data_IF_675191194742
#
_entry.id   IF_675191194742
#
_cell.length_a   1.000
_cell.length_b   1.000
_cell.length_c   1.000
_cell.angle_alpha   90.00
_cell.angle_beta   90.00
_cell.angle_gamma   90.00
#
_symmetry.space_group_name_H-M   'P 1'
#
loop_
_entity.id
_entity.type
_entity.pdbx_description
1 polymer ?
#
# COMPACT_ATOMS: atom_id res chain seq x y z
N UNK A 1 -18.40 70.36 -3.23
CA UNK A 1 -17.04 68.78 -3.20
C UNK A 1 -17.33 67.79 -3.55
N UNK A 2 -18.26 68.05 -4.41
CA UNK A 2 -18.64 66.06 -4.96
C UNK A 2 -18.46 66.03 -6.41
N UNK A 3 -17.89 67.20 -7.38
CA UNK A 3 -17.70 67.06 -8.84
C UNK A 3 -16.22 67.23 -8.98
N UNK A 4 -15.45 67.49 -8.39
CA UNK A 4 -13.87 66.77 -8.70
C UNK A 4 -13.39 65.43 -8.15
N UNK A 5 -14.15 64.74 -7.98
CA UNK A 5 -14.17 63.22 -7.31
C UNK A 5 -14.02 62.48 -9.04
N UNK A 6 -15.30 62.64 -9.76
CA UNK A 6 -15.57 61.95 -10.94
C UNK A 6 -14.56 62.26 -12.27
N UNK A 7 -13.87 63.63 -12.44
CA UNK A 7 -12.91 63.80 -12.90
C UNK A 7 -12.01 62.91 -12.69
N UNK A 8 -11.46 62.89 -11.72
CA UNK A 8 -10.24 61.93 -11.31
C UNK A 8 -10.39 60.05 -11.76
N UNK A 9 -11.54 59.68 -11.65
CA UNK A 9 -12.28 58.28 -11.97
C UNK A 9 -12.03 58.18 -13.75
N UNK A 10 -12.11 59.05 -14.31
CA UNK A 10 -12.40 59.20 -15.63
C UNK A 10 -10.89 58.90 -16.75
N UNK A 11 -9.96 59.69 -15.72
CA UNK A 11 -8.99 59.32 -16.65
C UNK A 11 -7.85 57.83 -16.39
N UNK A 12 -8.12 57.74 -14.83
CA UNK A 12 -7.42 56.27 -14.69
C UNK A 12 -7.89 55.69 -15.53
N UNK A 13 -9.69 54.95 -15.67
CA UNK A 13 -10.03 53.85 -16.64
C UNK A 13 -9.94 54.18 -18.13
N UNK A 14 -9.34 55.53 -18.33
CA UNK A 14 -8.93 56.01 -20.42
C UNK A 14 -7.28 55.21 -20.43
N UNK A 15 -6.47 55.35 -19.70
CA UNK A 15 -4.86 55.02 -19.70
C UNK A 15 -5.19 53.09 -19.60
N UNK A 16 -5.91 52.14 -18.78
CA UNK A 16 -5.96 51.28 -18.60
C UNK A 16 -6.63 50.57 -20.19
N UNK A 17 -7.54 51.43 -21.33
CA UNK A 17 -7.99 50.63 -22.25
C UNK A 17 -7.21 50.91 -23.66
N UNK A 18 -5.90 51.93 -23.09
CA UNK A 18 -4.77 52.31 -24.51
C UNK A 18 -4.09 51.36 -24.32
N UNK A 19 -3.14 50.47 -23.22
CA UNK A 19 -2.36 49.86 -23.09
C UNK A 19 -2.84 48.22 -23.04
N UNK A 20 -4.16 48.33 -23.24
CA UNK A 20 -4.46 46.95 -23.57
C UNK A 20 -5.04 46.42 -24.95
N UNK A 21 -5.01 47.75 -25.84
CA UNK A 21 -4.90 47.61 -27.62
C UNK A 21 -3.52 47.41 -28.00
N UNK A 22 -2.50 47.69 -27.28
CA UNK A 22 -1.21 47.80 -28.33
C UNK A 22 -0.23 46.11 -27.81
N UNK A 23 -0.69 45.92 -26.77
CA UNK A 23 -0.26 44.40 -26.94
C UNK A 23 -1.03 43.46 -27.51
N UNK A 24 -2.21 43.43 -28.27
CA UNK A 24 -2.77 42.59 -28.99
C UNK A 24 -2.47 43.02 -30.37
N UNK A 25 -1.92 44.23 -31.05
CA UNK A 25 -1.48 44.86 -32.23
C UNK A 25 -0.05 44.51 -32.96
N UNK A 26 0.96 44.05 -31.84
CA UNK A 26 2.27 43.72 -32.32
C UNK A 26 2.25 42.49 -32.18
N UNK A 27 2.00 41.51 -32.10
CA UNK A 27 1.65 39.69 -32.77
C UNK A 27 1.00 39.62 -33.96
N UNK A 28 0.23 40.55 -34.30
CA UNK A 28 -0.27 40.24 -35.28
C UNK A 28 0.57 41.00 -37.11
N UNK A 29 1.74 40.86 -36.94
CA UNK A 29 2.66 41.60 -38.04
C UNK A 29 3.56 40.84 -37.92
N UNK A 30 4.17 39.50 -37.81
CA UNK A 30 4.74 38.39 -38.29
C UNK A 30 4.51 37.45 -39.42
N UNK A 31 4.31 38.20 -40.81
CA UNK A 31 3.73 37.70 -41.31
C UNK A 31 4.70 35.93 -41.89
N UNK A 32 4.71 34.94 -41.72
CA UNK A 32 5.13 33.87 -41.48
C UNK A 32 4.20 33.62 -42.99
N UNK A 33 4.86 33.95 -44.41
CA UNK A 33 4.39 33.08 -45.29
C UNK A 33 4.27 31.72 -45.24
N UNK A 34 3.50 31.42 -45.06
CA UNK A 34 3.43 29.64 -45.13
C UNK A 34 3.11 29.57 -46.25
N UNK A 35 4.09 28.99 -47.13
CA UNK A 35 4.03 28.24 -48.09
C UNK A 35 3.40 27.49 -47.87
N UNK A 36 2.03 26.64 -48.31
CA UNK A 36 1.42 25.44 -48.39
C UNK A 36 1.53 24.86 -48.85
N UNK A 37 2.29 24.37 -49.48
CA UNK A 37 2.72 23.58 -50.47
C UNK A 37 2.14 22.21 -49.87
N UNK A 38 0.96 21.81 -50.79
CA UNK A 38 0.10 20.91 -50.17
C UNK A 38 0.97 19.66 -50.82
N UNK A 39 1.76 19.15 -50.01
CA UNK A 39 2.16 18.09 -50.12
C UNK A 39 1.37 17.05 -48.88
N UNK A 40 0.08 16.49 -50.21
CA UNK A 40 -0.10 15.29 -50.06
C UNK A 40 0.65 14.11 -49.04
N UNK A 41 1.05 14.05 -47.95
CA UNK A 41 1.33 12.63 -47.11
C UNK A 41 0.13 12.24 -46.12
N UNK A 42 0.70 11.28 -46.33
CA UNK A 42 -0.51 10.39 -45.78
C UNK A 42 -1.13 10.29 -44.25
N UNK A 43 -1.91 10.14 -43.58
CA UNK A 43 -2.52 10.96 -42.48
C UNK A 43 -1.90 9.53 -41.43
N UNK A 44 -0.93 8.45 -42.05
CA UNK A 44 -0.88 7.54 -40.90
C UNK A 44 0.43 7.66 -40.99
N UNK A 45 1.47 8.42 -41.27
CA UNK A 45 2.73 8.91 -41.26
C UNK A 45 2.82 9.81 -39.57
N UNK A 46 1.89 11.32 -39.83
CA UNK A 46 2.25 12.19 -38.84
C UNK A 46 1.89 11.66 -37.23
N UNK A 47 0.47 10.50 -37.78
CA UNK A 47 0.08 9.91 -36.31
C UNK A 47 0.92 8.92 -36.04
N UNK A 48 1.73 8.24 -36.48
CA UNK A 48 3.03 7.53 -36.37
C UNK A 48 3.84 8.05 -35.52
N UNK A 49 4.47 9.40 -36.18
CA UNK A 49 5.59 10.20 -35.62
C UNK A 49 5.34 10.50 -34.11
N UNK A 50 3.66 11.58 -34.26
CA UNK A 50 3.08 11.70 -32.81
C UNK A 50 3.39 10.79 -31.74
N UNK A 51 3.09 9.16 -32.31
CA UNK A 51 2.81 7.78 -30.93
C UNK A 51 4.10 7.58 -30.71
N UNK A 52 5.08 7.68 -31.68
CA UNK A 52 6.96 7.85 -31.29
C UNK A 52 7.18 8.53 -30.38
N UNK A 53 6.98 9.85 -30.67
CA UNK A 53 7.63 11.38 -30.23
C UNK A 53 7.14 10.96 -28.38
N UNK A 54 5.22 10.73 -28.61
CA UNK A 54 5.61 10.78 -27.01
C UNK A 54 5.70 9.51 -26.08
N UNK A 55 5.94 8.28 -27.13
CA UNK A 55 6.37 6.96 -26.73
C UNK A 55 8.40 7.32 -25.68
N UNK A 56 8.75 8.05 -27.02
CA UNK A 56 10.00 8.20 -26.42
C UNK A 56 10.14 8.90 -25.16
N UNK A 57 9.16 10.08 -25.28
CA UNK A 57 9.55 11.11 -24.22
C UNK A 57 8.84 10.83 -22.88
N UNK A 58 8.06 9.51 -22.98
CA UNK A 58 7.30 9.39 -21.17
C UNK A 58 8.75 7.67 -20.89
N UNK A 59 9.54 7.29 -21.48
CA UNK A 59 10.32 6.99 -21.35
C UNK A 59 11.99 7.24 -21.02
N UNK A 60 12.07 8.33 -21.73
CA UNK A 60 13.39 9.20 -21.43
C UNK A 60 13.07 9.89 -20.98
N UNK A 61 13.05 9.69 -19.25
CA UNK A 61 12.88 10.14 -17.85
C UNK A 61 14.43 9.78 -17.39
N UNK A 62 14.97 10.54 -17.63
CA UNK A 62 16.31 9.90 -16.44
C UNK A 62 15.93 9.68 -14.94
N UNK A 63 15.08 8.57 -14.66
CA UNK A 63 14.89 8.92 -13.44
C UNK A 63 15.62 8.95 -12.46
N UNK A 64 16.27 9.65 -11.71
CA UNK A 64 17.17 9.90 -10.75
C UNK A 64 16.85 8.50 -9.91
N UNK A 65 17.64 7.16 -9.47
CA UNK A 65 17.17 6.44 -8.95
C UNK A 65 17.93 6.60 -7.33
N UNK A 66 18.88 6.97 -7.51
CA UNK A 66 20.01 7.85 -6.04
C UNK A 66 18.43 9.21 -5.23
N UNK A 67 17.89 9.77 -5.90
CA UNK A 67 17.12 10.45 -5.45
C UNK A 67 15.52 9.47 -4.96
N UNK A 68 15.41 8.40 -5.57
CA UNK A 68 14.54 7.45 -4.84
C UNK A 68 14.67 7.06 -3.98
N UNK A 69 16.01 6.45 -3.43
CA UNK A 69 16.49 5.94 -2.22
C UNK A 69 17.16 6.89 -1.30
N UNK A 70 16.87 7.78 -1.41
CA UNK A 70 17.27 9.12 -0.80
C UNK A 70 15.67 9.62 0.34
N UNK A 71 15.93 8.47 1.64
CA UNK A 71 15.08 8.69 2.49
C UNK A 71 15.67 10.27 3.68
N UNK A 72 15.96 11.11 3.57
CA UNK A 72 16.69 12.05 4.08
C UNK A 72 15.35 13.03 5.32
N UNK A 73 14.20 12.36 5.21
CA UNK A 73 13.39 12.65 6.24
C UNK A 73 13.75 11.98 7.12
N UNK A 74 14.14 10.65 7.33
CA UNK A 74 14.43 9.68 8.10
C UNK A 74 15.62 9.54 8.90
N UNK A 75 15.77 9.54 10.05
CA UNK A 75 16.89 9.62 11.12
C UNK A 75 18.08 7.93 10.43
N UNK A 76 19.17 8.01 10.22
CA UNK A 76 19.42 6.85 10.60
C UNK A 76 19.57 5.57 11.21
N UNK A 77 19.16 6.30 12.77
CA UNK A 77 18.75 5.30 13.83
C UNK A 77 17.62 4.71 12.89
N UNK A 78 16.69 5.27 12.99
CA UNK A 78 15.15 5.01 12.41
C UNK A 78 15.51 3.87 11.07
N UNK A 79 15.95 4.38 10.08
CA UNK A 79 16.83 3.41 8.99
C UNK A 79 17.02 2.06 9.35
N UNK A 80 17.88 1.99 10.00
CA UNK A 80 18.40 0.43 10.46
C UNK A 80 17.32 0.24 11.52
N UNK A 81 16.88 0.57 12.28
CA UNK A 81 15.39 0.39 13.09
C UNK A 81 14.54 -0.45 11.86
N UNK A 82 14.49 0.19 11.18
CA UNK A 82 13.50 -0.40 9.66
C UNK A 82 14.19 -1.46 9.37
N UNK A 83 15.17 -1.42 8.91
CA UNK A 83 15.88 -2.85 8.28
C UNK A 83 16.13 -4.45 9.32
N UNK A 84 15.57 -4.24 10.21
CA UNK A 84 15.86 -4.99 11.47
C UNK A 84 14.62 -5.73 11.16
N UNK A 85 13.78 -4.91 11.01
CA UNK A 85 12.18 -5.05 11.42
C UNK A 85 11.39 -5.79 9.74
N UNK A 86 12.24 -5.14 8.90
CA UNK A 86 11.81 -5.72 7.65
C UNK A 86 12.82 -7.39 7.54
N UNK A 87 13.74 -7.40 8.26
CA UNK A 87 14.41 -8.65 8.16
C UNK A 87 13.67 -9.52 8.97
N UNK A 88 13.82 -9.44 10.18
CA UNK A 88 12.74 -9.88 10.76
C UNK A 88 11.19 -10.29 10.68
N UNK A 89 10.65 -9.57 9.48
CA UNK A 89 9.23 -9.87 8.73
C UNK A 89 9.45 -11.25 8.11
N UNK A 90 10.95 -10.76 7.08
CA UNK A 90 11.35 -11.33 6.60
C UNK A 90 11.61 -13.08 6.55
N UNK A 91 11.97 -13.29 7.76
CA UNK A 91 12.24 -14.63 8.49
C UNK A 91 10.93 -15.34 8.94
N UNK A 92 9.78 -14.13 9.46
CA UNK A 92 8.41 -15.07 9.71
C UNK A 92 8.14 -15.29 8.60
N UNK A 93 8.51 -14.87 7.58
CA UNK A 93 7.53 -15.28 6.00
C UNK A 93 7.87 -16.83 5.56
N UNK A 94 9.36 -17.00 6.20
CA UNK A 94 9.45 -18.23 6.07
C UNK A 94 9.61 -18.96 6.78
N UNK A 95 9.25 -18.66 7.82
CA UNK A 95 8.39 -20.12 9.10
C UNK A 95 7.07 -19.84 9.03
N UNK A 96 6.23 -18.57 8.63
CA UNK A 96 4.71 -19.05 8.58
C UNK A 96 4.49 -19.81 7.53
N UNK A 97 5.46 -19.81 6.31
CA UNK A 97 5.26 -20.82 4.92
C UNK A 97 5.65 -22.35 5.52
N UNK A 98 6.57 -22.23 6.24
CA UNK A 98 6.92 -23.94 6.86
C UNK A 98 5.70 -24.47 7.64
N UNK A 99 5.51 -23.29 8.11
CA UNK A 99 3.89 -23.60 9.13
C UNK A 99 3.09 -24.10 8.44
N UNK A 100 2.77 -23.26 7.58
CA UNK A 100 1.53 -23.55 6.17
C UNK A 100 1.63 -25.09 5.30
N UNK A 101 3.15 -25.64 5.15
CA UNK A 101 3.54 -26.56 4.26
C UNK A 101 3.05 -27.53 5.51
N UNK A 102 3.39 -28.12 6.78
CA UNK A 102 3.59 -28.46 7.93
C UNK A 102 2.22 -28.88 7.77
N UNK A 103 1.10 -28.47 7.92
CA UNK A 103 -0.59 -28.28 7.98
C UNK A 103 -0.94 -29.37 6.84
N UNK A 104 -0.44 -28.43 5.76
CA UNK A 104 -1.02 -29.31 4.19
C UNK A 104 -0.39 -30.57 3.91
N UNK A 105 1.20 -31.23 4.20
CA UNK A 105 1.46 -32.42 4.55
C UNK A 105 0.97 -33.06 5.85
N UNK A 106 0.89 -32.65 7.13
CA UNK A 106 0.94 -33.51 8.20
C UNK A 106 -1.17 -33.84 8.31
N UNK A 107 -1.76 -33.04 8.08
CA UNK A 107 -3.15 -32.70 8.02
C UNK A 107 -3.03 -32.85 9.64
N UNK A 108 -2.09 -32.74 10.34
CA UNK A 108 -2.55 -33.26 11.72
C UNK A 108 -3.17 -32.37 12.96
N UNK A 109 -3.88 -30.82 12.26
CA UNK A 109 -4.63 -29.78 13.32
C UNK A 109 -5.58 -30.11 12.36
N UNK A 110 -6.66 -30.67 12.08
CA UNK A 110 -8.08 -29.82 11.36
C UNK A 110 -8.36 -28.45 12.31
N UNK A 111 -6.89 -27.84 13.16
CA UNK A 111 -6.21 -26.77 12.28
C UNK A 111 -6.29 -25.41 12.49
N UNK A 112 -7.71 -24.66 13.03
CA UNK A 112 -8.45 -23.96 13.20
C UNK A 112 -7.83 -23.19 14.48
N UNK A 113 -8.49 -24.16 15.64
CA UNK A 113 -8.46 -23.38 17.02
C UNK A 113 -7.22 -23.40 17.72
N UNK A 114 -6.34 -24.65 18.02
CA UNK A 114 -5.45 -25.27 18.79
C UNK A 114 -3.98 -23.99 18.07
N UNK A 115 -4.03 -23.81 16.33
CA UNK A 115 -3.07 -22.73 16.29
C UNK A 115 -3.47 -21.64 16.41
N UNK A 116 -4.69 -21.47 16.57
CA UNK A 116 -5.23 -20.12 16.81
C UNK A 116 -4.71 -19.54 18.51
N UNK A 117 -5.19 -20.53 19.13
CA UNK A 117 -4.83 -20.65 20.49
C UNK A 117 -3.33 -20.35 20.77
N UNK A 118 -2.49 -21.27 20.53
CA UNK A 118 -1.04 -21.40 20.40
C UNK A 118 -0.24 -20.32 19.99
N UNK A 119 -1.13 -19.52 18.94
CA UNK A 119 -0.41 -18.12 18.39
C UNK A 119 -0.96 -17.16 19.70
N UNK A 120 -1.72 -17.03 19.83
CA UNK A 120 -2.27 -16.40 20.70
C UNK A 120 -1.28 -16.43 22.22
N UNK A 121 -1.05 -17.27 22.70
CA UNK A 121 -0.32 -18.00 23.78
C UNK A 121 0.69 -17.18 23.52
N UNK A 122 1.54 -17.28 22.22
CA UNK A 122 3.07 -17.11 22.07
C UNK A 122 3.32 -15.36 21.67
N UNK A 123 2.16 -14.88 21.55
CA UNK A 123 1.70 -12.99 21.38
C UNK A 123 1.54 -12.74 22.55
N UNK A 124 0.89 -13.69 23.49
CA UNK A 124 0.75 -13.35 25.08
C UNK A 124 2.11 -13.12 26.34
N UNK A 125 2.84 -14.13 25.61
CA UNK A 125 4.39 -14.75 26.14
C UNK A 125 4.93 -13.66 25.43
N UNK A 126 5.14 -13.12 23.89
CA UNK A 126 6.11 -12.00 23.86
C UNK A 126 6.14 -10.68 24.56
N UNK A 127 4.38 -10.51 24.75
CA UNK A 127 4.03 -9.45 25.59
C UNK A 127 4.95 -9.24 26.66
N UNK A 128 4.99 -10.47 27.33
CA UNK A 128 5.30 -10.15 28.74
C UNK A 128 6.86 -10.39 29.08
N UNK A 129 7.49 -10.40 28.07
CA UNK A 129 9.10 -10.88 28.03
C UNK A 129 9.19 -9.19 28.15
N UNK A 130 10.45 -8.99 28.50
CA UNK A 130 10.45 -7.36 28.51
C UNK A 130 11.47 -7.13 27.30
N UNK A 131 11.40 -5.94 26.67
CA UNK A 131 12.60 -5.70 25.52
C UNK A 131 13.24 -5.21 26.31
N UNK A 132 14.92 -6.27 26.25
CA UNK A 132 16.45 -5.65 26.62
C UNK A 132 17.11 -6.71 25.30
N UNK A 133 18.67 -6.20 25.80
CA UNK A 133 19.43 -7.05 24.69
C UNK A 133 19.79 -8.43 24.75
N UNK A 134 19.37 -8.58 26.25
CA UNK A 134 19.58 -10.16 26.74
C UNK A 134 18.24 -11.26 26.40
N UNK A 135 17.18 -10.31 26.16
CA UNK A 135 15.95 -11.54 25.92
C UNK A 135 15.91 -11.53 24.36
N UNK A 136 16.60 -10.44 23.59
CA UNK A 136 16.34 -10.21 22.30
C UNK A 136 16.03 -11.90 21.14
N UNK A 137 17.35 -12.72 22.01
CA UNK A 137 17.14 -14.30 21.10
C UNK A 137 16.12 -14.44 21.26
N UNK A 138 15.51 -14.87 22.83
CA UNK A 138 14.11 -15.28 23.50
C UNK A 138 13.10 -14.91 22.61
N UNK A 139 12.85 -13.42 22.65
CA UNK A 139 11.89 -12.98 22.00
C UNK A 139 11.76 -12.97 20.32
N UNK A 140 13.03 -12.91 19.54
CA UNK A 140 13.10 -14.00 18.41
C UNK A 140 12.35 -15.02 17.96
N UNK A 141 13.48 -16.03 18.72
CA UNK A 141 12.20 -17.67 18.63
C UNK A 141 10.81 -17.53 19.28
N UNK A 142 10.33 -16.62 20.40
CA UNK A 142 8.77 -16.79 20.28
C UNK A 142 8.33 -16.07 19.03
N UNK A 143 8.78 -15.10 18.83
CA UNK A 143 8.56 -14.30 17.23
C UNK A 143 8.35 -15.37 16.02
N UNK A 144 9.39 -15.96 16.27
CA UNK A 144 8.93 -17.53 15.14
C UNK A 144 8.37 -18.60 15.31
N UNK A 145 8.56 -18.75 16.57
CA UNK A 145 7.07 -20.38 17.01
C UNK A 145 5.72 -19.51 16.45
N UNK A 146 5.56 -18.31 16.85
CA UNK A 146 4.11 -17.44 16.68
C UNK A 146 3.67 -17.19 15.22
N UNK A 147 4.97 -17.04 14.52
CA UNK A 147 4.61 -16.84 12.91
C UNK A 147 4.51 -18.65 12.68
N UNK A 148 5.11 -19.44 12.81
CA UNK A 148 4.82 -20.84 12.43
C UNK A 148 3.37 -21.44 12.94
N UNK A 149 3.06 -21.16 14.11
CA UNK A 149 1.43 -21.70 14.67
C UNK A 149 0.64 -20.71 13.23
N UNK A 150 0.97 -18.94 12.92
CA UNK A 150 0.16 -18.44 12.40
C UNK A 150 0.16 -19.22 11.16
N UNK A 151 1.10 -19.66 10.45
CA UNK A 151 1.41 -20.02 9.40
C UNK A 151 0.43 -21.39 9.13
N UNK A 152 0.36 -22.23 10.41
CA UNK A 152 -0.26 -23.09 10.54
C UNK A 152 -1.89 -23.13 10.45
N UNK A 153 -2.52 -21.98 11.48
CA UNK A 153 -3.53 -21.44 11.30
C UNK A 153 -3.81 -20.78 9.92
N UNK A 154 -3.52 -20.32 8.57
CA UNK A 154 -3.58 -20.84 7.22
C UNK A 154 -4.31 -22.16 6.84
N UNK A 155 -3.87 -22.81 7.35
CA UNK A 155 -3.94 -24.50 6.71
C UNK A 155 -5.45 -24.57 6.46
N UNK A 156 -7.08 -24.28 7.21
CA UNK A 156 -7.69 -24.34 6.42
C UNK A 156 -8.05 -23.57 5.44
N UNK A 157 -7.58 -22.25 5.09
CA UNK A 157 -8.04 -21.57 4.05
C UNK A 157 -7.04 -22.19 2.95
N UNK A 158 -6.09 -22.66 3.02
CA UNK A 158 -5.08 -23.03 2.24
C UNK A 158 -5.58 -24.76 1.50
N UNK A 159 -6.40 -25.58 2.57
CA UNK A 159 -7.02 -26.74 1.96
C UNK A 159 -7.98 -26.14 1.12
N UNK A 160 -8.33 -25.28 1.29
CA UNK A 160 -10.12 -24.66 0.34
C UNK A 160 -9.51 -24.68 -0.78
N UNK A 161 -8.19 -23.20 -0.69
CA UNK A 161 -7.85 -23.32 -2.43
C UNK A 161 -7.17 -24.33 -3.35
N UNK A 162 -6.49 -24.87 -2.37
CA UNK A 162 -5.89 -26.17 -3.07
C UNK A 162 -6.69 -26.96 -3.66
N UNK A 163 -7.71 -27.49 -3.19
CA UNK A 163 -9.21 -27.89 -3.55
C UNK A 163 -9.67 -27.26 -5.15
N UNK A 164 -9.40 -25.84 -5.49
CA UNK A 164 -9.93 -25.18 -6.42
C UNK A 164 -8.64 -25.35 -6.94
N UNK A 165 -7.89 -24.57 -6.90
CA UNK A 165 -6.53 -24.38 -7.74
C UNK A 165 -5.33 -23.76 -6.99
N UNK A 166 -4.52 -25.03 -6.85
CA UNK A 166 -3.28 -24.76 -5.55
C UNK A 166 -2.08 -23.32 -6.56
N UNK A 167 -2.23 -23.21 -7.89
CA UNK A 167 -0.93 -22.04 -8.03
C UNK A 167 -1.69 -20.87 -7.98
N UNK A 168 -2.62 -20.75 -7.68
CA UNK A 168 -3.59 -19.53 -6.96
C UNK A 168 -2.62 -19.06 -5.57
N UNK A 169 -2.19 -20.27 -4.41
CA UNK A 169 -1.07 -19.53 -3.34
C UNK A 169 -0.23 -18.44 -3.54
N UNK A 170 0.95 -19.14 -4.63
CA UNK A 170 1.23 -18.35 -5.09
C UNK A 170 1.29 -17.49 -5.89
N UNK A 171 0.53 -17.22 -6.24
CA UNK A 171 -0.19 -15.63 -6.94
C UNK A 171 -0.89 -14.90 -6.14
N UNK A 172 -1.21 -15.42 -5.13
CA UNK A 172 -2.06 -14.51 -3.89
C UNK A 172 -0.54 -14.10 -3.17
N UNK A 173 0.51 -14.82 -3.00
CA UNK A 173 1.65 -14.34 -2.14
C UNK A 173 2.45 -13.06 -2.51
N UNK A 174 2.92 -13.43 -4.09
CA UNK A 174 3.25 -12.92 -5.14
C UNK A 174 2.09 -11.18 -5.25
N UNK A 175 1.03 -11.62 -5.29
CA UNK A 175 -0.18 -10.34 -5.45
C UNK A 175 -0.17 -9.58 -3.92
N UNK A 176 0.21 -10.56 -2.85
CA UNK A 176 0.48 -9.12 -1.73
C UNK A 176 2.00 -8.93 -1.00
N UNK A 177 2.80 -9.34 -1.84
CA UNK A 177 4.17 -9.02 -1.43
C UNK A 177 3.85 -7.63 -3.03
N UNK A 178 3.69 -7.70 -3.80
CA UNK A 178 3.65 -6.38 -4.38
C UNK A 178 2.84 -5.33 -3.94
N UNK A 179 1.67 -5.28 -2.89
CA UNK A 179 0.72 -5.06 -2.57
C UNK A 179 1.66 -3.84 -1.50
N UNK A 180 1.87 -4.72 -0.37
CA UNK A 180 2.67 -4.37 0.64
C UNK A 180 4.11 -3.57 0.43
N UNK A 181 4.74 -4.07 -0.36
CA UNK A 181 6.04 -2.97 -1.22
C UNK A 181 5.23 -1.71 -1.17
N UNK A 182 4.41 -1.72 -2.25
CA UNK A 182 3.73 -0.51 -2.99
C UNK A 182 3.73 0.13 -1.57
N UNK A 183 2.90 0.15 -0.47
CA UNK A 183 1.95 0.57 0.11
C UNK A 183 3.57 0.70 1.21
N UNK A 184 4.08 -0.04 1.58
CA UNK A 184 5.08 0.33 2.39
C UNK A 184 5.91 1.35 1.73
N UNK A 185 6.72 1.01 1.03
CA UNK A 185 7.30 2.50 -0.53
C UNK A 185 6.65 3.72 -0.08
N UNK A 186 5.21 4.06 -0.72
CA UNK A 186 3.86 4.76 -0.60
C UNK A 186 4.76 5.85 1.01
N UNK A 187 4.46 5.14 2.23
CA UNK A 187 4.59 5.52 3.49
C UNK A 187 5.70 5.69 3.45
N UNK A 188 6.55 5.34 3.37
CA UNK A 188 8.26 5.87 3.63
C UNK A 188 8.63 7.35 2.88
N UNK A 189 7.62 7.40 1.94
CA UNK A 189 8.04 8.79 0.88
C UNK A 189 7.37 9.69 1.69
N UNK A 190 5.99 9.36 2.03
CA UNK A 190 4.87 10.16 2.30
C UNK A 190 5.74 11.01 3.57
N UNK A 191 5.12 12.24 3.91
CA UNK A 191 5.57 13.37 4.58
C UNK A 191 5.16 12.66 6.29
N UNK A 192 6.54 12.92 7.14
CA UNK A 192 6.14 12.18 8.58
C UNK A 192 4.68 12.42 8.62
N UNK A 193 4.08 12.02 9.61
CA UNK A 193 2.78 11.75 10.33
C UNK A 193 1.80 11.78 9.32
N UNK A 194 1.95 12.07 7.97
CA UNK A 194 0.63 11.74 7.59
C UNK A 194 -0.47 11.08 7.53
N UNK A 195 -0.30 9.79 7.54
CA UNK A 195 -0.89 8.82 7.61
C UNK A 195 -1.50 8.54 8.97
N UNK A 196 -1.24 8.92 9.60
CA UNK A 196 -1.34 8.57 11.19
C UNK A 196 -2.47 8.87 11.38
N UNK A 197 -3.28 10.41 11.08
CA UNK A 197 -4.62 10.17 11.40
C UNK A 197 -5.73 9.42 10.45
N UNK A 198 -5.26 8.21 9.41
CA UNK A 198 -6.13 7.35 9.46
C UNK A 198 -6.29 6.40 10.44
N UNK A 199 -5.65 6.53 11.36
CA UNK A 199 -5.54 5.50 12.18
C UNK A 199 -7.09 4.85 13.08
N UNK A 200 -7.90 6.13 13.16
CA UNK A 200 -9.02 6.39 13.72
C UNK A 200 -9.89 6.00 12.91
N UNK A 201 -10.38 5.96 11.34
CA UNK A 201 -11.04 5.83 10.59
C UNK A 201 -10.39 3.91 10.31
N UNK A 202 -9.48 4.10 9.37
CA UNK A 202 -9.19 2.11 9.91
C UNK A 202 -9.22 1.32 10.75
N UNK A 203 -9.42 1.82 12.35
CA UNK A 203 -9.55 0.89 13.14
C UNK A 203 -11.68 0.54 13.43
N UNK A 204 -11.90 2.07 12.96
CA UNK A 204 -13.46 2.08 13.15
C UNK A 204 -13.71 0.85 11.94
N UNK A 205 -12.96 1.29 10.76
CA UNK A 205 -13.78 0.28 9.84
C UNK A 205 -13.82 -1.05 10.15
N UNK A 206 -12.32 -1.52 10.36
CA UNK A 206 -11.77 -2.96 11.49
C UNK A 206 -13.29 -3.50 12.21
N UNK A 207 -13.66 -2.44 13.34
CA UNK A 207 -14.81 -2.55 13.96
C UNK A 207 -15.93 -3.22 13.33
N UNK A 208 -16.42 -2.35 12.24
CA UNK A 208 -17.85 -2.79 11.45
C UNK A 208 -17.24 -3.56 10.87
N UNK A 209 -16.38 -4.61 9.84
CA UNK A 209 -15.89 -5.45 9.68
C UNK A 209 -16.45 -6.34 10.45
N UNK A 210 -15.66 -6.02 11.85
CA UNK A 210 -15.95 -7.33 13.00
C UNK A 210 -17.36 -7.72 13.34
N UNK A 211 -18.45 -6.42 13.33
CA UNK A 211 -19.75 -6.76 13.49
C UNK A 211 -20.40 -7.29 12.60
N UNK A 212 -20.18 -7.11 11.19
CA UNK A 212 -20.54 -7.79 10.03
C UNK A 212 -20.03 -9.15 9.91
N UNK A 213 -19.21 -9.57 10.02
CA UNK A 213 -18.49 -11.10 9.97
C UNK A 213 -19.58 -11.60 10.96
N UNK A 214 -19.81 -11.05 12.63
CA UNK A 214 -20.66 -11.66 13.32
C UNK A 214 -22.15 -12.01 13.02
N UNK A 215 -22.56 -10.89 12.54
CA UNK A 215 -23.79 -10.41 11.71
C UNK A 215 -24.46 -11.38 10.51
N UNK A 216 -23.47 -11.87 9.33
CA UNK A 216 -22.96 -12.58 8.55
C UNK A 216 -22.95 -13.95 9.04
N UNK A 217 -22.79 -14.29 10.24
CA UNK A 217 -22.41 -15.92 10.69
C UNK A 217 -23.82 -16.27 10.72
N UNK A 218 -24.83 -15.38 11.10
CA UNK A 218 -26.04 -15.58 10.91
C UNK A 218 -27.02 -15.49 9.84
N UNK A 219 -26.80 -14.64 9.38
CA UNK A 219 -27.75 -14.06 7.77
C UNK A 219 -26.83 -15.69 6.90
N UNK A 220 -25.63 -16.06 6.68
CA UNK A 220 -25.19 -16.36 5.66
C UNK A 220 -24.68 -16.36 4.33
N UNK A 221 -25.03 -14.88 4.54
CA UNK A 221 -25.17 -14.03 2.44
C UNK A 221 -24.13 -14.29 2.17
N UNK A 222 -24.00 -15.49 0.99
CA UNK A 222 -22.76 -15.21 -0.16
C UNK A 222 -22.42 -13.47 -0.54
N UNK A 223 -23.16 -12.70 -0.88
CA UNK A 223 -23.26 -11.27 -1.06
C UNK A 223 -22.32 -10.69 -0.09
N UNK A 224 -22.92 -10.56 0.97
CA UNK A 224 -22.14 -10.14 2.01
C UNK A 224 -20.51 -10.45 2.60
N UNK A 225 -20.16 -11.88 2.49
CA UNK A 225 -19.06 -12.66 2.08
C UNK A 225 -18.14 -11.60 1.53
N UNK A 226 -18.93 -11.90 0.09
CA UNK A 226 -17.94 -11.06 -0.91
C UNK A 226 -17.30 -9.33 -0.56
N UNK A 227 -18.14 -8.84 -0.40
CA UNK A 227 -17.90 -7.17 -0.45
C UNK A 227 -17.45 -7.24 1.34
N UNK A 228 -17.87 -8.33 2.55
CA UNK A 228 -16.64 -8.36 3.36
C UNK A 228 -15.40 -8.32 2.96
N UNK A 229 -15.14 -9.35 2.23
CA UNK A 229 -13.27 -9.84 1.55
C UNK A 229 -12.76 -8.69 0.91
N UNK A 230 -13.57 -7.80 0.60
CA UNK A 230 -13.05 -7.20 -0.68
C UNK A 230 -12.52 -5.42 0.02
N UNK A 231 -13.95 -5.13 0.69
CA UNK A 231 -13.60 -4.02 1.98
C UNK A 231 -12.59 -4.43 2.73
N UNK A 232 -12.62 -5.25 3.29
CA UNK A 232 -11.54 -5.76 4.20
C UNK A 232 -9.84 -5.66 3.57
N UNK A 233 -9.77 -6.39 2.46
CA UNK A 233 -8.21 -5.93 1.76
C UNK A 233 -7.89 -4.42 1.57
N UNK A 234 -9.24 -3.48 1.19
CA UNK A 234 -8.49 -2.29 0.75
C UNK A 234 -8.45 -1.72 2.15
N UNK A 235 -8.94 -1.87 4.01
CA UNK A 235 -8.88 -1.37 4.57
C UNK A 235 -7.45 -1.95 5.33
N UNK A 236 -6.75 -3.25 5.08
CA UNK A 236 -5.85 -3.62 5.03
C UNK A 236 -4.54 -2.78 4.41
N UNK A 237 -4.91 -3.15 3.50
CA UNK A 237 -3.92 -2.17 2.80
C UNK A 237 -3.65 -0.57 3.16
N UNK A 238 -4.97 -0.11 4.12
CA UNK A 238 -4.81 1.68 4.52
C UNK A 238 -3.47 0.73 5.83
N UNK A 239 -4.16 -0.11 6.56
CA UNK A 239 -2.94 -0.21 7.99
C UNK A 239 -1.85 -0.48 7.92
N UNK A 240 -1.12 -1.05 6.45
CA UNK A 240 -0.15 -1.13 6.32
C UNK A 240 0.79 0.39 6.09
N UNK A 241 0.15 1.17 5.09
CA UNK A 241 0.53 2.51 5.40
C UNK A 241 0.82 3.12 6.86
N UNK A 242 -0.49 3.19 7.60
CA UNK A 242 -0.87 3.65 8.38
C UNK A 242 0.66 2.94 9.88
N UNK A 243 0.57 1.36 9.99
CA UNK A 243 1.96 0.83 10.70
C UNK A 243 3.07 0.83 10.22
N UNK A 244 3.33 1.19 8.70
CA UNK A 244 4.84 1.61 8.62
C UNK A 244 5.06 3.21 9.35
N UNK A 245 4.18 3.91 8.90
CA UNK A 245 4.21 5.52 9.79
C UNK A 245 4.57 5.52 11.23
N UNK A 246 3.24 4.26 12.11
CA UNK A 246 3.84 4.41 13.45
C UNK A 246 5.03 3.54 13.69
N UNK A 247 5.35 2.71 13.04
CA UNK A 247 6.68 2.32 13.56
C UNK A 247 8.11 3.52 13.37
N UNK A 248 8.00 4.42 12.54
CA UNK A 248 8.69 5.43 11.92
C UNK A 248 8.57 5.92 13.06
N UNK A 249 7.44 6.58 13.11
CA UNK A 249 7.24 7.73 14.18
C UNK A 249 7.60 7.11 15.89
N UNK A 250 7.02 5.91 16.51
CA UNK A 250 7.36 5.06 17.19
C UNK A 250 8.89 5.20 17.82
N UNK A 251 9.74 4.75 16.57
CA UNK A 251 11.25 4.71 16.38
C UNK A 251 12.40 5.66 16.63
N UNK A 252 11.01 6.97 15.96
CA UNK A 252 12.05 8.28 16.31
C UNK A 252 11.85 8.96 17.71
N UNK A 253 10.91 8.62 18.11
CA UNK A 253 10.70 8.88 19.81
C UNK A 253 11.09 8.08 20.74
N UNK A 254 12.35 7.38 20.27
CA UNK A 254 12.99 6.11 20.60
C UNK A 254 12.59 4.74 21.13
N UNK A 255 11.48 4.62 20.93
CA UNK A 255 11.30 2.76 20.90
C UNK A 255 11.72 2.03 19.64
N UNK A 256 12.34 0.99 20.17
CA UNK A 256 13.17 0.72 19.56
C UNK A 256 13.14 -0.81 19.26
N UNK A 257 12.46 -0.85 19.59
CA UNK A 257 11.11 -2.48 19.89
C UNK A 257 10.96 -2.82 18.14
N UNK A 258 11.75 -3.76 17.62
CA UNK A 258 12.20 -3.65 15.96
C UNK A 258 11.00 -5.42 15.84
N UNK A 259 11.32 -6.27 17.44
CA UNK A 259 10.29 -7.40 17.47
C UNK A 259 8.69 -6.78 17.54
N UNK A 260 8.21 -6.21 18.09
CA UNK A 260 6.68 -5.95 18.37
C UNK A 260 6.78 -5.22 17.28
N UNK A 261 7.57 -4.18 16.18
CA UNK A 261 7.15 -3.15 14.63
C UNK A 261 6.66 -4.49 14.03
N UNK A 262 7.40 -6.03 14.02
CA UNK A 262 7.41 -6.63 13.06
C UNK A 262 6.20 -7.72 13.25
N UNK A 263 5.65 -7.69 13.80
CA UNK A 263 4.41 -8.05 14.51
C UNK A 263 3.18 -7.95 14.04
N UNK A 264 3.28 -5.95 14.39
CA UNK A 264 1.91 -5.52 13.59
C UNK A 264 2.02 -5.66 11.98
N UNK A 265 3.57 -5.27 11.26
CA UNK A 265 3.55 -6.05 9.81
C UNK A 265 3.12 -7.28 9.32
N UNK A 266 3.65 -8.12 9.91
CA UNK A 266 3.73 -9.72 10.09
C UNK A 266 1.70 -9.93 9.74
N UNK A 267 1.43 -9.69 10.59
CA UNK A 267 -0.16 -9.84 10.79
C UNK A 267 -1.15 -8.63 9.66
N UNK A 268 -0.43 -7.68 9.33
CA UNK A 268 -0.80 -6.97 8.36
C UNK A 268 -0.66 -8.20 6.93
N UNK A 269 0.81 -8.18 6.49
CA UNK A 269 0.81 -9.36 5.49
C UNK A 269 -0.16 -10.17 5.33
N UNK A 270 -0.36 -11.24 6.66
CA UNK A 270 -0.99 -12.53 6.73
C UNK A 270 -2.57 -12.08 6.34
N UNK A 271 -2.94 -11.60 6.81
CA UNK A 271 -4.34 -11.11 6.48
C UNK A 271 -5.03 -10.79 5.16
N UNK A 272 -3.73 -9.67 4.71
CA UNK A 272 -4.24 -9.35 3.29
C UNK A 272 -3.73 -10.78 2.46
N UNK A 273 -2.64 -11.56 2.07
CA UNK A 273 -2.16 -12.89 1.88
C UNK A 273 -3.52 -13.55 1.80
N UNK A 274 -4.17 -14.02 3.26
CA UNK A 274 -5.37 -14.92 3.42
C UNK A 274 -6.82 -14.19 2.78
N UNK A 275 -6.64 -12.68 2.74
CA UNK A 275 -8.49 -11.83 1.99
C UNK A 275 -8.15 -12.36 0.94
N UNK A 276 -6.63 -11.90 -0.24
CA UNK A 276 -6.65 -12.43 -1.77
C UNK A 276 -6.42 -13.68 -2.56
N UNK A 277 -5.91 -14.67 -1.22
CA UNK A 277 -6.16 -16.15 -1.30
C UNK A 277 -7.41 -16.34 -1.52
N UNK A 278 -8.12 -16.02 -0.73
CA UNK A 278 -9.71 -16.77 -1.13
C UNK A 278 -10.43 -15.67 -1.86
N UNK A 279 -9.96 -14.75 -2.13
CA UNK A 279 -11.00 -13.70 -3.20
C UNK A 279 -10.45 -14.41 -4.67
N UNK A 280 -9.16 -14.75 -4.49
CA UNK A 280 -8.66 -15.38 -6.19
C UNK A 280 -9.37 -17.10 -6.18
N UNK A 281 -9.17 -17.36 -5.06
CA UNK A 281 -10.17 -18.94 -5.28
C UNK A 281 -11.59 -18.83 -5.66
N UNK A 282 -12.74 -17.69 -5.47
CA UNK A 282 -13.54 -17.28 -5.03
C UNK A 282 -13.82 -16.97 -6.61
N UNK A 283 -13.19 -16.35 -7.13
CA UNK A 283 -13.28 -15.80 -8.74
C UNK A 283 -13.12 -16.52 -9.55
N UNK A 284 -12.13 -17.88 -9.19
CA UNK A 284 -11.46 -18.83 -10.22
C UNK A 284 -12.98 -19.22 -10.86
N UNK A 285 -13.32 -19.02 -12.30
CA UNK A 285 -13.97 -20.25 -12.95
C UNK A 285 -13.31 -21.00 -13.00
N UNK A 286 -14.04 -22.37 -11.71
CA UNK A 286 -13.77 -23.84 -12.60
C UNK A 286 -14.54 -24.03 -13.60
N UNK A 287 -13.93 -24.18 -14.90
CA UNK A 287 -13.53 -25.06 -16.19
C UNK A 287 -14.13 -26.18 -15.34
N UNK A 288 -15.47 -26.50 -15.87
CA UNK A 288 -15.95 -28.05 -16.09
C UNK A 288 -15.71 -28.73 -17.85
#
# INVERSE_FOLDING_TARGET
MRFRRKLSERRSCSETLTLHKDYSTKFLSSRMRINIGLRRTKPTQELTLYLNSVKMNVFDRNINFDALWKFSQISRSTQQHLKNVYASLSLCMLVAAAGAYVHVVTRLFQGGLLSVLGSLAMMMWLSMTPHSPETEKKRLAILSAFAFLTGVGLGPAMDYVISINPSIIITAFLGTSVIFVCFTLSALYAQRRSYLFLGGTLMSGLSILLLVSVLNMFIGSMALFKAHMYIALVIMCGFVLFDTQLIIEKAEMGDKDYIWHCVDLFLDFVTIFRKLMVLLAMNEKVVF
#
